data_IF_682582223174
#
_entry.id   IF_682582223174
#
_cell.length_a   1.000
_cell.length_b   1.000
_cell.length_c   1.000
_cell.angle_alpha   90.00
_cell.angle_beta   90.00
_cell.angle_gamma   90.00
#
_symmetry.space_group_name_H-M   'P 1'
#
loop_
_entity.id
_entity.type
_entity.pdbx_description
1 polymer ?
2 non-polymer ?
3 non-polymer ?
4 non-polymer ?
5 non-polymer ?
6 water ?
#
# COMPACT_ATOMS: atom_id res chain seq x y z
N UNK A 1 -8.54 11.05 -11.29
CA UNK A 1 -9.08 9.68 -10.97
C UNK A 1 -9.28 8.81 -12.22
N UNK A 2 -9.28 7.50 -11.99
CA UNK A 2 -9.46 6.51 -13.04
C UNK A 2 -10.87 6.60 -13.67
N UNK A 3 -10.96 6.62 -15.00
CA UNK A 3 -12.31 6.49 -15.61
C UNK A 3 -12.96 5.12 -15.32
N UNK A 4 -14.29 5.13 -15.17
CA UNK A 4 -15.06 3.90 -14.99
C UNK A 4 -16.49 4.11 -15.37
N UNK A 5 -17.09 3.05 -15.91
CA UNK A 5 -18.51 2.98 -16.15
C UNK A 5 -18.89 1.53 -16.07
N UNK A 6 -20.18 1.26 -15.95
CA UNK A 6 -20.62 -0.11 -16.04
C UNK A 6 -20.35 -0.68 -17.42
N UNK A 7 -20.51 -2.00 -17.55
CA UNK A 7 -20.42 -2.67 -18.83
C UNK A 7 -21.47 -2.14 -19.80
N UNK A 8 -21.08 -2.00 -21.06
CA UNK A 8 -21.96 -1.56 -22.14
C UNK A 8 -21.97 -2.60 -23.25
N UNK A 9 -23.08 -2.73 -23.95
CA UNK A 9 -23.28 -3.83 -24.90
C UNK A 9 -22.28 -3.87 -26.05
N UNK A 10 -21.76 -2.69 -26.42
CA UNK A 10 -20.81 -2.52 -27.52
C UNK A 10 -19.33 -2.54 -27.14
N UNK A 11 -19.01 -2.63 -25.85
CA UNK A 11 -17.62 -2.42 -25.36
C UNK A 11 -17.01 -3.70 -24.84
N UNK A 12 -15.77 -3.95 -25.22
CA UNK A 12 -15.00 -5.07 -24.69
C UNK A 12 -13.97 -4.54 -23.70
N UNK A 13 -14.18 -4.81 -22.40
CA UNK A 13 -13.36 -4.28 -21.34
C UNK A 13 -11.98 -4.89 -21.30
N UNK A 14 -11.83 -6.04 -21.92
CA UNK A 14 -10.60 -6.78 -21.89
C UNK A 14 -9.63 -6.34 -22.96
N UNK A 15 -10.14 -5.94 -24.12
CA UNK A 15 -9.32 -5.43 -25.23
C UNK A 15 -9.39 -3.92 -25.28
N UNK A 16 -10.20 -3.35 -24.39
CA UNK A 16 -10.43 -1.90 -24.36
C UNK A 16 -10.71 -1.39 -25.77
N UNK A 17 -11.75 -1.92 -26.40
CA UNK A 17 -12.19 -1.46 -27.71
C UNK A 17 -13.61 -1.92 -27.99
N UNK A 18 -14.16 -1.47 -29.11
CA UNK A 18 -15.51 -1.85 -29.52
C UNK A 18 -15.58 -3.30 -29.99
N UNK A 19 -16.75 -3.92 -29.79
CA UNK A 19 -16.90 -5.33 -30.08
C UNK A 19 -17.13 -5.48 -31.56
N UNK A 20 -16.24 -6.24 -32.20
CA UNK A 20 -16.30 -6.49 -33.63
C UNK A 20 -16.26 -8.01 -33.98
N UNK A 21 -16.61 -8.85 -33.01
CA UNK A 21 -16.53 -10.30 -33.14
C UNK A 21 -17.65 -10.98 -32.37
N UNK A 22 -17.96 -12.20 -32.76
CA UNK A 22 -18.99 -12.99 -32.10
C UNK A 22 -20.42 -12.53 -32.34
N UNK A 23 -21.38 -13.26 -31.78
CA UNK A 23 -22.78 -12.93 -31.93
C UNK A 23 -23.23 -11.68 -31.18
N UNK A 24 -24.21 -11.00 -31.74
CA UNK A 24 -24.87 -9.90 -31.08
C UNK A 24 -23.90 -8.79 -30.73
N UNK A 25 -22.87 -8.67 -31.55
CA UNK A 25 -21.94 -7.56 -31.47
C UNK A 25 -22.66 -6.20 -31.31
N UNK A 26 -23.82 -6.05 -31.95
CA UNK A 26 -24.50 -4.77 -32.02
C UNK A 26 -25.85 -4.78 -31.36
N UNK A 27 -26.17 -5.88 -30.67
CA UNK A 27 -27.48 -6.07 -30.09
C UNK A 27 -27.65 -5.28 -28.80
N UNK A 28 -28.85 -5.34 -28.22
CA UNK A 28 -29.08 -4.74 -26.91
C UNK A 28 -28.65 -5.70 -25.79
N UNK A 29 -28.48 -5.17 -24.58
CA UNK A 29 -28.20 -5.95 -23.37
C UNK A 29 -29.28 -7.00 -23.09
N UNK A 30 -30.53 -6.62 -23.22
CA UNK A 30 -31.64 -7.53 -22.98
C UNK A 30 -31.47 -8.75 -23.85
N UNK A 31 -31.10 -8.50 -25.11
CA UNK A 31 -30.90 -9.55 -26.09
C UNK A 31 -29.67 -10.39 -25.80
N UNK A 32 -28.57 -9.72 -25.48
CA UNK A 32 -27.33 -10.42 -25.12
C UNK A 32 -27.53 -11.32 -23.92
N UNK A 33 -28.23 -10.83 -22.91
CA UNK A 33 -28.47 -11.58 -21.70
C UNK A 33 -29.35 -12.82 -21.92
N UNK A 35 -29.68 -14.50 -24.83
CA UNK A 35 -28.83 -15.42 -25.54
C UNK A 35 -27.95 -16.21 -24.60
N UNK A 36 -27.31 -15.52 -23.68
CA UNK A 36 -26.34 -16.18 -22.82
C UNK A 36 -27.04 -17.08 -21.80
N UNK A 37 -28.19 -16.67 -21.26
CA UNK A 37 -28.95 -17.53 -20.36
C UNK A 37 -29.37 -18.79 -21.08
N UNK A 38 -29.86 -18.62 -22.30
CA UNK A 38 -30.21 -19.76 -23.10
C UNK A 38 -29.02 -20.67 -23.37
N UNK A 39 -27.87 -20.10 -23.72
CA UNK A 39 -26.71 -20.91 -24.09
C UNK A 39 -26.24 -21.77 -22.92
N UNK A 40 -26.39 -21.26 -21.70
CA UNK A 40 -25.97 -21.95 -20.49
C UNK A 40 -26.97 -23.05 -20.16
N UNK A 42 -29.07 -24.64 -21.95
CA UNK A 42 -28.94 -25.71 -22.93
C UNK A 42 -27.71 -26.58 -22.66
N UNK A 43 -26.53 -25.98 -22.62
CA UNK A 43 -25.27 -26.67 -22.29
C UNK A 43 -25.39 -27.65 -21.10
N UNK A 44 -26.12 -27.26 -20.05
CA UNK A 44 -26.39 -28.13 -18.90
C UNK A 44 -27.14 -29.40 -19.31
N UNK A 45 -28.21 -29.24 -20.10
CA UNK A 45 -28.99 -30.39 -20.57
C UNK A 45 -28.20 -31.34 -21.46
N UNK A 46 -27.25 -30.83 -22.24
CA UNK A 46 -26.54 -31.69 -23.21
C UNK A 46 -25.18 -32.26 -22.78
N UNK A 47 -24.49 -31.61 -21.85
CA UNK A 47 -23.18 -32.10 -21.39
C UNK A 47 -23.35 -32.90 -20.10
N UNK A 48 -23.27 -34.22 -20.21
CA UNK A 48 -23.43 -35.11 -19.05
C UNK A 48 -22.12 -35.11 -18.26
N UNK A 49 -21.02 -34.86 -18.96
CA UNK A 49 -19.72 -34.68 -18.30
C UNK A 49 -19.74 -33.46 -17.36
N UNK A 50 -20.38 -32.38 -17.79
CA UNK A 50 -20.50 -31.15 -16.99
C UNK A 50 -21.38 -31.35 -15.76
N UNK A 51 -22.33 -32.28 -15.86
CA UNK A 51 -23.25 -32.54 -14.75
C UNK A 51 -22.58 -33.25 -13.58
N UNK A 52 -21.60 -34.11 -13.87
CA UNK A 52 -20.79 -34.73 -12.81
C UNK A 52 -20.02 -33.66 -12.04
N UNK A 53 -19.39 -32.76 -12.79
CA UNK A 53 -18.62 -31.65 -12.24
C UNK A 53 -19.47 -30.68 -11.37
N UNK A 54 -20.69 -30.38 -11.80
CA UNK A 54 -21.57 -29.56 -10.98
C UNK A 54 -21.95 -30.22 -9.63
N UNK A 55 -22.03 -31.56 -9.60
CA UNK A 55 -22.30 -32.26 -8.32
C UNK A 55 -21.08 -32.15 -7.42
N UNK A 56 -19.90 -32.26 -8.03
CA UNK A 56 -18.62 -32.12 -7.33
C UNK A 56 -18.50 -30.74 -6.69
N UNK A 57 -18.89 -29.70 -7.44
CA UNK A 57 -18.92 -28.31 -6.90
C UNK A 57 -19.89 -28.17 -5.75
N UNK A 58 -20.98 -28.91 -5.81
CA UNK A 58 -22.09 -28.73 -4.85
C UNK A 58 -21.67 -29.06 -3.43
N UNK A 59 -20.68 -29.95 -3.31
CA UNK A 59 -20.23 -30.41 -2.01
C UNK A 59 -19.15 -29.53 -1.36
N UNK A 60 -18.75 -28.41 -1.97
CA UNK A 60 -17.63 -27.69 -1.40
C UNK A 60 -18.14 -26.84 -0.26
N UNK A 61 -17.36 -26.72 0.81
CA UNK A 61 -17.83 -26.01 1.99
C UNK A 61 -18.44 -24.65 1.69
N UNK A 62 -17.91 -23.96 0.68
CA UNK A 62 -18.34 -22.60 0.42
C UNK A 62 -19.79 -22.53 -0.11
N UNK A 63 -20.20 -23.58 -0.80
CA UNK A 63 -21.55 -23.65 -1.38
C UNK A 63 -22.64 -23.17 -0.41
N UNK A 64 -22.63 -23.74 0.80
CA UNK A 64 -23.55 -23.33 1.88
C UNK A 64 -23.78 -21.81 1.90
N UNK A 65 -22.70 -21.02 1.83
CA UNK A 65 -22.80 -19.56 2.02
C UNK A 65 -23.08 -18.73 0.75
N UNK A 66 -23.42 -19.39 -0.36
CA UNK A 66 -23.64 -18.75 -1.66
C UNK A 66 -24.57 -17.53 -1.57
N UNK A 67 -25.76 -17.71 -1.01
CA UNK A 67 -26.74 -16.61 -0.93
C UNK A 67 -26.22 -15.48 -0.09
N UNK A 68 -25.61 -15.82 1.02
CA UNK A 68 -25.12 -14.81 1.94
C UNK A 68 -24.09 -13.91 1.26
N UNK A 69 -23.20 -14.52 0.48
CA UNK A 69 -22.13 -13.82 -0.24
C UNK A 69 -22.71 -12.92 -1.32
N UNK A 70 -23.58 -13.46 -2.17
CA UNK A 70 -24.22 -12.66 -3.21
C UNK A 70 -25.00 -11.48 -2.65
N UNK A 71 -25.74 -11.71 -1.59
CA UNK A 71 -26.48 -10.63 -0.97
C UNK A 71 -25.52 -9.55 -0.40
N UNK A 72 -24.44 -10.01 0.23
CA UNK A 72 -23.49 -9.10 0.84
C UNK A 72 -22.90 -8.18 -0.23
N UNK A 73 -22.48 -8.78 -1.35
CA UNK A 73 -21.81 -8.05 -2.47
C UNK A 73 -22.77 -7.08 -3.16
N UNK A 74 -23.97 -7.56 -3.47
CA UNK A 74 -24.97 -6.69 -4.12
C UNK A 74 -25.28 -5.45 -3.27
N UNK A 75 -25.22 -5.57 -1.94
CA UNK A 75 -25.61 -4.44 -1.11
C UNK A 75 -24.46 -3.56 -0.61
N UNK A 76 -23.23 -3.96 -0.90
CA UNK A 76 -22.04 -3.22 -0.41
C UNK A 76 -20.99 -2.96 -1.48
N UNK A 77 -20.34 -1.80 -1.44
CA UNK A 77 -19.27 -1.51 -2.38
C UNK A 77 -18.10 -2.48 -2.18
N UNK A 78 -17.73 -2.73 -0.93
CA UNK A 78 -16.62 -3.66 -0.65
C UNK A 78 -17.06 -4.79 0.25
N UNK A 79 -16.52 -5.96 0.03
CA UNK A 79 -16.78 -7.07 0.91
C UNK A 79 -15.48 -7.84 1.12
N UNK A 80 -15.36 -8.51 2.27
CA UNK A 80 -14.24 -9.40 2.53
C UNK A 80 -14.80 -10.76 2.76
N UNK A 81 -14.10 -11.76 2.23
CA UNK A 81 -14.52 -13.13 2.34
C UNK A 81 -13.35 -13.88 2.92
N UNK A 82 -13.60 -14.49 4.08
CA UNK A 82 -12.59 -15.12 4.94
C UNK A 82 -12.96 -16.58 5.11
N UNK A 83 -11.99 -17.48 5.03
CA UNK A 83 -12.28 -18.88 5.25
C UNK A 83 -11.08 -19.79 5.09
N UNK A 84 -11.13 -20.93 5.79
CA UNK A 84 -10.06 -21.94 5.73
C UNK A 84 -9.71 -22.17 4.29
N UNK A 85 -8.43 -22.35 3.99
CA UNK A 85 -8.05 -22.64 2.62
C UNK A 85 -8.64 -24.02 2.29
N UNK A 86 -8.82 -24.34 1.01
CA UNK A 86 -9.51 -25.58 0.60
C UNK A 86 -11.02 -25.41 0.54
N UNK A 87 -11.49 -24.28 1.08
CA UNK A 87 -12.91 -24.04 1.29
C UNK A 87 -13.67 -23.80 -0.04
N UNK A 88 -13.02 -23.14 -1.02
CA UNK A 88 -13.59 -22.93 -2.38
C UNK A 88 -13.71 -21.47 -2.82
N UNK A 89 -13.09 -20.59 -2.07
CA UNK A 89 -13.20 -19.17 -2.32
C UNK A 89 -12.77 -18.85 -3.75
N UNK A 90 -11.53 -19.23 -4.05
CA UNK A 90 -10.89 -18.90 -5.30
C UNK A 90 -11.68 -19.43 -6.51
N UNK A 91 -11.99 -20.71 -6.54
CA UNK A 91 -12.62 -21.30 -7.72
C UNK A 91 -14.12 -21.08 -7.84
N UNK A 92 -14.80 -20.66 -6.78
CA UNK A 92 -16.25 -20.63 -6.85
C UNK A 92 -16.83 -19.26 -6.81
N UNK A 93 -16.33 -18.39 -5.95
CA UNK A 93 -16.99 -17.10 -5.78
C UNK A 93 -17.16 -16.37 -7.11
N UNK A 94 -16.14 -16.36 -7.95
CA UNK A 94 -16.36 -15.68 -9.21
C UNK A 94 -17.52 -16.30 -9.98
N UNK A 95 -17.63 -17.63 -9.96
CA UNK A 95 -18.71 -18.30 -10.67
C UNK A 95 -20.09 -17.96 -10.06
N UNK A 96 -20.18 -17.93 -8.74
CA UNK A 96 -21.43 -17.55 -8.08
C UNK A 96 -21.86 -16.19 -8.54
N UNK A 97 -20.94 -15.26 -8.62
CA UNK A 97 -21.32 -13.93 -9.08
C UNK A 97 -21.76 -13.95 -10.56
N UNK A 98 -20.98 -14.59 -11.42
CA UNK A 98 -21.32 -14.72 -12.84
C UNK A 98 -22.70 -15.34 -13.05
N UNK A 99 -22.92 -16.50 -12.41
CA UNK A 99 -24.15 -17.28 -12.56
C UNK A 99 -25.38 -16.55 -11.97
N UNK A 100 -25.20 -15.79 -10.90
CA UNK A 100 -26.29 -14.95 -10.39
C UNK A 100 -26.79 -13.98 -11.45
N UNK A 101 -25.86 -13.32 -12.12
CA UNK A 101 -26.18 -12.38 -13.20
C UNK A 101 -26.79 -13.10 -14.40
N UNK A 102 -26.19 -14.20 -14.83
CA UNK A 102 -26.69 -14.91 -15.99
C UNK A 102 -28.11 -15.36 -15.74
N UNK A 103 -28.33 -15.98 -14.59
CA UNK A 103 -29.62 -16.57 -14.24
C UNK A 103 -30.74 -15.57 -14.03
N UNK A 104 -30.42 -14.35 -13.61
CA UNK A 104 -31.45 -13.33 -13.43
C UNK A 104 -31.51 -12.32 -14.55
N UNK A 105 -31.22 -12.76 -15.78
CA UNK A 105 -31.39 -11.96 -17.03
C UNK A 105 -30.54 -10.70 -17.06
N UNK A 106 -29.32 -10.81 -16.54
CA UNK A 106 -28.42 -9.68 -16.41
C UNK A 106 -27.00 -10.06 -16.91
N UNK A 107 -26.87 -11.07 -17.74
CA UNK A 107 -25.54 -11.50 -18.15
C UNK A 107 -24.69 -10.33 -18.70
N UNK A 108 -25.33 -9.46 -19.46
CA UNK A 108 -24.64 -8.32 -20.07
C UNK A 108 -24.10 -7.33 -19.05
N UNK A 109 -24.51 -7.43 -17.80
CA UNK A 109 -24.18 -6.41 -16.81
C UNK A 109 -23.00 -6.85 -15.92
N UNK A 110 -22.30 -7.92 -16.31
CA UNK A 110 -21.30 -8.56 -15.47
C UNK A 110 -19.98 -8.84 -16.16
N UNK A 111 -18.91 -8.21 -15.68
CA UNK A 111 -17.55 -8.57 -16.06
C UNK A 111 -16.67 -8.46 -14.84
N UNK A 112 -15.99 -9.57 -14.55
CA UNK A 112 -15.24 -9.76 -13.32
C UNK A 112 -13.74 -9.96 -13.57
N UNK A 113 -12.92 -9.06 -13.04
CA UNK A 113 -11.47 -9.26 -13.04
C UNK A 113 -11.07 -9.80 -11.67
N UNK A 114 -10.14 -10.76 -11.64
CA UNK A 114 -9.70 -11.39 -10.40
C UNK A 114 -8.19 -11.44 -10.35
N UNK A 115 -7.57 -10.78 -9.37
CA UNK A 115 -6.12 -10.82 -9.29
C UNK A 115 -5.66 -12.03 -8.49
N UNK A 116 -4.48 -12.54 -8.86
CA UNK A 116 -3.81 -13.60 -8.12
C UNK A 116 -2.40 -13.19 -7.77
N UNK A 117 -1.83 -13.80 -6.73
CA UNK A 117 -0.53 -13.28 -6.32
C UNK A 117 0.65 -13.74 -7.14
N UNK A 118 0.44 -14.68 -8.06
CA UNK A 118 1.49 -15.20 -8.91
C UNK A 118 0.98 -15.45 -10.28
N UNK A 119 1.81 -15.23 -11.28
CA UNK A 119 1.45 -15.51 -12.66
C UNK A 119 0.88 -16.89 -12.82
N UNK A 120 1.46 -17.86 -12.13
CA UNK A 120 1.05 -19.24 -12.30
C UNK A 120 -0.34 -19.50 -11.70
N UNK A 121 -0.68 -18.82 -10.63
CA UNK A 121 -2.02 -19.02 -10.07
C UNK A 121 -3.10 -18.41 -10.99
N UNK A 122 -2.85 -17.21 -11.51
CA UNK A 122 -3.69 -16.62 -12.54
C UNK A 122 -4.04 -17.63 -13.62
N UNK A 123 -3.04 -18.31 -14.15
CA UNK A 123 -3.25 -19.21 -15.28
C UNK A 123 -3.92 -20.51 -14.85
N UNK A 124 -3.36 -21.14 -13.83
CA UNK A 124 -3.87 -22.40 -13.36
C UNK A 124 -5.33 -22.26 -12.91
N UNK A 125 -5.64 -21.17 -12.21
CA UNK A 125 -7.02 -20.94 -11.79
C UNK A 125 -7.91 -20.68 -13.01
N UNK A 126 -7.45 -19.86 -13.96
CA UNK A 126 -8.28 -19.58 -15.10
C UNK A 126 -8.63 -20.88 -15.78
N UNK A 127 -7.63 -21.73 -15.95
CA UNK A 127 -7.81 -23.00 -16.65
C UNK A 127 -8.72 -23.98 -15.91
N UNK A 128 -8.69 -23.93 -14.59
CA UNK A 128 -9.58 -24.75 -13.77
C UNK A 128 -11.03 -24.27 -13.82
N UNK A 129 -11.26 -22.97 -13.68
CA UNK A 129 -12.62 -22.49 -13.76
C UNK A 129 -13.20 -22.78 -15.16
N UNK A 130 -12.42 -22.62 -16.22
CA UNK A 130 -12.90 -23.00 -17.53
C UNK A 130 -13.34 -24.48 -17.50
N UNK A 131 -12.53 -25.34 -16.89
CA UNK A 131 -12.89 -26.75 -16.77
C UNK A 131 -14.17 -27.03 -15.96
N UNK A 132 -14.38 -26.33 -14.86
CA UNK A 132 -15.60 -26.46 -14.08
C UNK A 132 -16.80 -25.84 -14.82
N UNK A 133 -16.55 -25.32 -16.02
CA UNK A 133 -17.63 -24.75 -16.80
C UNK A 133 -17.75 -25.44 -18.15
N UNK A 134 -16.95 -26.51 -18.34
CA UNK A 134 -17.01 -27.33 -19.53
C UNK A 134 -16.56 -26.58 -20.76
N UNK A 135 -15.51 -25.78 -20.58
CA UNK A 135 -14.97 -24.92 -21.64
C UNK A 135 -13.45 -24.92 -21.58
N UNK A 136 -12.86 -24.54 -22.70
CA UNK A 136 -11.46 -24.21 -22.76
C UNK A 136 -11.34 -22.74 -22.35
N UNK A 137 -10.16 -22.31 -21.93
CA UNK A 137 -10.05 -20.89 -21.67
C UNK A 137 -10.30 -20.07 -22.94
N UNK A 138 -10.97 -18.94 -22.81
CA UNK A 138 -11.24 -18.08 -23.93
C UNK A 138 -12.71 -17.84 -24.18
N UNK A 139 -13.57 -18.35 -23.31
CA UNK A 139 -14.99 -18.15 -23.44
C UNK A 139 -15.54 -17.38 -22.22
N UNK A 140 -16.01 -18.07 -21.19
CA UNK A 140 -16.42 -17.37 -19.97
C UNK A 140 -15.23 -17.00 -19.10
N UNK A 141 -14.08 -17.63 -19.33
CA UNK A 141 -12.89 -17.37 -18.55
C UNK A 141 -11.67 -17.17 -19.36
N UNK A 142 -10.82 -16.27 -18.89
CA UNK A 142 -9.52 -16.11 -19.47
C UNK A 142 -8.51 -15.69 -18.44
N UNK A 143 -7.33 -15.39 -18.97
CA UNK A 143 -6.25 -14.83 -18.20
C UNK A 143 -5.44 -13.84 -19.02
N UNK A 144 -4.61 -13.09 -18.32
CA UNK A 144 -3.72 -12.10 -18.87
C UNK A 144 -2.55 -11.98 -17.91
N UNK A 145 -1.36 -12.33 -18.37
CA UNK A 145 -0.15 -12.16 -17.56
C UNK A 145 0.90 -11.44 -18.42
N UNK A 146 1.93 -10.87 -17.80
CA UNK A 146 3.03 -10.29 -18.60
C UNK A 146 3.51 -11.40 -19.56
N UNK A 147 3.34 -11.08 -20.86
CA UNK A 147 3.86 -11.87 -22.02
C UNK A 147 2.90 -12.87 -22.68
N UNK A 148 1.83 -13.25 -21.98
CA UNK A 148 0.88 -14.22 -22.54
C UNK A 148 -0.56 -13.95 -22.06
N UNK A 149 -1.54 -14.03 -22.95
CA UNK A 149 -2.91 -13.98 -22.51
C UNK A 149 -3.90 -14.74 -23.41
N UNK A 150 -4.89 -15.39 -22.81
CA UNK A 150 -6.06 -15.87 -23.55
C UNK A 150 -7.29 -15.09 -23.07
N UNK A 151 -7.71 -14.08 -23.83
CA UNK A 151 -8.80 -13.22 -23.37
C UNK A 151 -10.12 -13.94 -23.49
N UNK A 152 -11.05 -13.70 -22.54
CA UNK A 152 -12.37 -14.31 -22.61
C UNK A 152 -13.28 -13.50 -23.47
N UNK A 153 -14.49 -13.97 -23.69
CA UNK A 153 -15.48 -13.24 -24.44
C UNK A 153 -15.79 -11.92 -23.74
N UNK A 154 -16.26 -10.93 -24.49
CA UNK A 154 -16.46 -9.58 -23.95
C UNK A 154 -17.59 -9.40 -22.92
N UNK A 155 -18.51 -10.35 -22.81
CA UNK A 155 -19.63 -10.23 -21.87
C UNK A 155 -19.75 -11.38 -20.91
N UNK A 156 -20.27 -11.09 -19.72
CA UNK A 156 -20.60 -12.13 -18.80
C UNK A 156 -19.38 -13.05 -18.67
N UNK A 157 -18.25 -12.50 -18.27
CA UNK A 157 -17.00 -13.26 -18.20
C UNK A 157 -16.06 -12.85 -17.06
N UNK A 158 -15.09 -13.70 -16.80
CA UNK A 158 -14.11 -13.48 -15.76
C UNK A 158 -12.72 -13.49 -16.36
N UNK A 160 -8.74 -13.54 -15.01
CA UNK A 160 -7.77 -13.65 -13.94
C UNK A 160 -6.49 -13.01 -14.39
N UNK A 161 -5.78 -12.35 -13.49
CA UNK A 161 -4.51 -11.70 -13.85
C UNK A 161 -3.64 -11.46 -12.66
N UNK A 162 -2.45 -10.95 -12.92
CA UNK A 162 -1.52 -10.60 -11.84
C UNK A 162 -1.84 -9.19 -11.41
N UNK A 163 -1.42 -8.83 -10.20
CA UNK A 163 -1.64 -7.47 -9.70
C UNK A 163 -1.02 -6.45 -10.65
N UNK A 164 0.15 -6.76 -11.18
CA UNK A 164 0.78 -5.86 -12.12
C UNK A 164 -0.08 -5.63 -13.34
N UNK A 165 -0.59 -6.70 -13.95
CA UNK A 165 -1.43 -6.49 -15.13
C UNK A 165 -2.56 -5.50 -14.84
N UNK A 166 -3.16 -5.58 -13.66
CA UNK A 166 -4.28 -4.73 -13.31
C UNK A 166 -3.85 -3.30 -13.06
N UNK A 167 -2.76 -3.14 -12.31
CA UNK A 167 -2.21 -1.79 -12.06
C UNK A 167 -1.95 -1.08 -13.36
N UNK A 168 -1.37 -1.77 -14.35
CA UNK A 168 -1.15 -1.17 -15.67
C UNK A 168 -2.50 -0.82 -16.30
N UNK A 169 -3.49 -1.66 -16.09
CA UNK A 169 -4.77 -1.40 -16.73
C UNK A 169 -5.36 -0.14 -16.15
N UNK A 170 -5.31 -0.03 -14.82
CA UNK A 170 -5.87 1.11 -14.09
C UNK A 170 -5.29 2.48 -14.48
N UNK A 171 -4.09 2.51 -15.04
CA UNK A 171 -3.55 3.72 -15.66
C UNK A 171 -4.44 4.22 -16.80
N UNK A 172 -4.88 3.32 -17.66
CA UNK A 172 -5.79 3.68 -18.77
C UNK A 172 -7.24 3.62 -18.32
N UNK A 173 -7.54 2.83 -17.29
CA UNK A 173 -8.91 2.74 -16.81
C UNK A 173 -9.47 1.33 -16.89
N UNK A 174 -10.56 1.10 -16.20
CA UNK A 174 -11.17 -0.19 -16.09
C UNK A 174 -12.65 -0.05 -16.37
N UNK A 175 -12.95 0.71 -17.41
CA UNK A 175 -14.30 0.87 -17.91
C UNK A 175 -14.90 -0.51 -18.25
N UNK A 176 -16.11 -0.74 -17.77
CA UNK A 176 -16.89 -1.92 -18.12
C UNK A 176 -16.72 -3.13 -17.24
N UNK A 177 -15.91 -3.01 -16.20
CA UNK A 177 -15.71 -4.09 -15.26
C UNK A 177 -16.60 -3.89 -14.03
N UNK A 178 -17.47 -4.84 -13.76
CA UNK A 178 -18.45 -4.63 -12.72
C UNK A 178 -17.91 -5.06 -11.35
N UNK A 179 -17.03 -6.05 -11.33
CA UNK A 179 -16.52 -6.56 -10.08
C UNK A 179 -15.01 -6.70 -10.15
N UNK A 180 -14.33 -6.27 -9.11
CA UNK A 180 -12.89 -6.46 -8.97
C UNK A 180 -12.61 -7.33 -7.73
N UNK A 181 -12.02 -8.50 -7.93
CA UNK A 181 -11.77 -9.46 -6.87
C UNK A 181 -10.28 -9.55 -6.63
N UNK A 182 -9.80 -9.18 -5.44
CA UNK A 182 -8.39 -9.39 -5.10
C UNK A 182 -8.31 -10.63 -4.24
N UNK A 183 -7.67 -11.67 -4.75
CA UNK A 183 -7.60 -12.97 -4.06
C UNK A 183 -6.30 -13.11 -3.27
N UNK A 184 -6.38 -13.90 -2.20
CA UNK A 184 -5.24 -14.22 -1.33
C UNK A 184 -4.56 -12.95 -0.79
N UNK A 185 -5.35 -12.03 -0.26
CA UNK A 185 -4.83 -10.78 0.30
C UNK A 185 -3.92 -10.99 1.50
N UNK A 186 -4.07 -12.10 2.18
CA UNK A 186 -3.17 -12.37 3.32
C UNK A 186 -1.69 -12.45 2.94
N UNK A 187 -1.39 -12.76 1.69
CA UNK A 187 0.00 -12.78 1.29
C UNK A 187 0.45 -11.35 1.10
N UNK A 188 1.10 -10.80 2.12
CA UNK A 188 1.71 -9.48 2.07
C UNK A 188 2.55 -9.27 0.81
N UNK A 189 2.40 -8.11 0.20
CA UNK A 189 3.03 -7.76 -1.04
C UNK A 189 2.83 -6.27 -1.23
N UNK A 190 3.89 -5.56 -1.58
CA UNK A 190 3.83 -4.10 -1.69
C UNK A 190 2.86 -3.65 -2.78
N UNK A 191 3.07 -4.15 -3.99
CA UNK A 191 2.18 -3.82 -5.10
C UNK A 191 0.72 -4.20 -4.85
N UNK A 192 0.47 -5.35 -4.25
CA UNK A 192 -0.90 -5.65 -3.89
C UNK A 192 -1.49 -4.56 -2.99
N UNK A 193 -0.72 -4.10 -2.01
CA UNK A 193 -1.20 -3.04 -1.11
C UNK A 193 -1.43 -1.71 -1.87
N UNK A 194 -0.56 -1.39 -2.81
CA UNK A 194 -0.73 -0.22 -3.69
C UNK A 194 -2.07 -0.29 -4.42
N UNK A 195 -2.36 -1.48 -4.95
CA UNK A 195 -3.62 -1.72 -5.61
C UNK A 195 -4.78 -1.35 -4.72
N UNK A 196 -4.76 -1.81 -3.47
CA UNK A 196 -5.88 -1.56 -2.54
C UNK A 196 -6.10 -0.07 -2.34
N UNK A 197 -5.02 0.70 -2.30
CA UNK A 197 -5.18 2.14 -2.14
C UNK A 197 -5.93 2.67 -3.34
N UNK A 198 -5.41 2.39 -4.54
CA UNK A 198 -6.04 2.82 -5.78
C UNK A 198 -7.50 2.37 -5.86
N UNK A 199 -7.78 1.12 -5.50
CA UNK A 199 -9.14 0.65 -5.54
C UNK A 199 -10.00 1.42 -4.57
N UNK A 200 -9.45 1.82 -3.43
CA UNK A 200 -10.23 2.62 -2.49
C UNK A 200 -10.63 3.96 -3.11
N UNK A 201 -9.73 4.56 -3.89
CA UNK A 201 -10.06 5.80 -4.58
C UNK A 201 -11.21 5.57 -5.57
N UNK A 202 -11.19 4.44 -6.27
CA UNK A 202 -12.24 4.12 -7.22
C UNK A 202 -13.60 4.02 -6.53
N UNK A 203 -13.65 3.30 -5.43
CA UNK A 203 -14.90 3.12 -4.69
C UNK A 203 -15.50 4.44 -4.22
N UNK A 204 -14.64 5.37 -3.84
CA UNK A 204 -15.13 6.67 -3.41
C UNK A 204 -15.82 7.38 -4.59
N UNK A 205 -15.16 7.49 -5.75
CA UNK A 205 -15.75 8.13 -6.94
C UNK A 205 -16.89 7.34 -7.59
N UNK A 206 -16.92 6.04 -7.35
CA UNK A 206 -17.80 5.13 -8.08
C UNK A 206 -18.35 4.04 -7.18
N UNK A 207 -19.22 4.42 -6.25
CA UNK A 207 -19.79 3.46 -5.32
C UNK A 207 -20.48 2.28 -6.02
N UNK A 208 -20.82 2.45 -7.30
CA UNK A 208 -21.51 1.39 -8.03
C UNK A 208 -20.62 0.18 -8.29
N UNK A 209 -19.32 0.38 -8.25
CA UNK A 209 -18.38 -0.70 -8.46
C UNK A 209 -18.39 -1.71 -7.28
N UNK A 210 -18.01 -2.95 -7.55
CA UNK A 210 -17.93 -3.94 -6.52
C UNK A 210 -16.50 -4.45 -6.29
N UNK A 211 -16.04 -4.42 -5.03
CA UNK A 211 -14.75 -4.95 -4.67
C UNK A 211 -14.94 -6.10 -3.74
N UNK A 212 -14.22 -7.17 -3.97
CA UNK A 212 -14.31 -8.35 -3.17
C UNK A 212 -12.89 -8.76 -2.81
N UNK A 213 -12.61 -8.87 -1.51
CA UNK A 213 -11.29 -9.18 -0.99
C UNK A 213 -11.37 -10.54 -0.39
N UNK A 215 -9.49 -13.82 1.64
CA UNK A 215 -8.45 -14.06 2.63
C UNK A 215 -8.57 -15.40 3.30
N UNK A 216 -7.44 -16.01 3.61
CA UNK A 216 -7.38 -17.12 4.55
C UNK A 216 -7.74 -16.62 5.97
N UNK A 217 -7.89 -17.55 6.91
CA UNK A 217 -8.35 -17.19 8.26
C UNK A 217 -7.22 -16.51 9.01
N UNK A 218 -7.12 -15.20 8.85
CA UNK A 218 -6.19 -14.39 9.61
C UNK A 218 -6.90 -13.12 10.08
N UNK A 219 -6.15 -12.21 10.69
CA UNK A 219 -6.74 -10.99 11.20
C UNK A 219 -6.97 -9.98 10.09
N UNK A 220 -8.21 -9.89 9.65
CA UNK A 220 -8.58 -9.04 8.52
C UNK A 220 -8.99 -7.64 8.92
N UNK A 221 -8.98 -7.34 10.22
CA UNK A 221 -9.35 -6.00 10.75
C UNK A 221 -8.72 -4.85 9.97
N UNK A 223 -7.90 -4.56 6.95
CA UNK A 223 -8.55 -4.39 5.64
C UNK A 223 -9.94 -3.83 5.86
N UNK A 224 -10.73 -4.59 6.61
CA UNK A 224 -12.03 -4.12 7.06
C UNK A 224 -12.02 -2.63 7.43
N UNK A 225 -11.01 -2.20 8.19
CA UNK A 225 -10.91 -0.81 8.63
C UNK A 225 -10.43 0.14 7.53
N UNK A 226 -9.66 -0.34 6.57
CA UNK A 226 -9.23 0.53 5.48
C UNK A 226 -10.39 0.84 4.55
N UNK A 227 -11.31 -0.13 4.44
CA UNK A 227 -12.44 -0.02 3.52
C UNK A 227 -13.70 0.23 4.30
N UNK A 228 -13.59 1.18 5.23
CA UNK A 228 -14.75 1.76 5.91
C UNK A 228 -15.57 0.75 6.67
N UNK A 229 -14.90 -0.09 7.44
CA UNK A 229 -15.60 -1.04 8.30
C UNK A 229 -16.68 -1.80 7.50
N UNK A 230 -16.22 -2.35 6.38
CA UNK A 230 -17.05 -3.14 5.48
C UNK A 230 -17.36 -4.51 6.09
N UNK A 231 -18.30 -5.24 5.50
CA UNK A 231 -18.61 -6.55 6.04
C UNK A 231 -17.44 -7.50 5.99
N UNK A 232 -17.59 -8.64 6.67
CA UNK A 232 -16.67 -9.76 6.61
C UNK A 232 -17.53 -11.01 6.55
N UNK A 233 -17.35 -11.85 5.55
CA UNK A 233 -18.24 -13.00 5.44
C UNK A 233 -17.43 -14.22 5.80
N UNK A 234 -17.81 -14.83 6.91
CA UNK A 234 -17.06 -15.93 7.49
C UNK A 234 -17.50 -17.19 6.80
N UNK A 235 -16.54 -17.99 6.37
CA UNK A 235 -16.81 -19.06 5.42
C UNK A 235 -15.90 -20.25 5.73
N UNK B 1 5.76 13.00 -10.72
CA UNK B 1 6.65 12.91 -9.52
C UNK B 1 6.73 14.27 -8.80
N UNK B 2 6.94 14.21 -7.48
CA UNK B 2 6.85 15.38 -6.57
C UNK B 2 8.16 16.24 -6.53
N UNK B 3 8.07 17.49 -6.05
CA UNK B 3 9.30 18.34 -5.98
C UNK B 3 10.11 18.13 -4.67
N UNK B 4 11.44 18.26 -4.76
CA UNK B 4 12.32 18.16 -3.58
C UNK B 4 13.64 18.89 -3.76
N UNK B 5 14.08 19.54 -2.70
CA UNK B 5 15.40 20.12 -2.64
C UNK B 5 15.92 19.97 -1.22
N UNK B 6 17.26 20.02 -1.06
CA UNK B 6 17.88 19.91 0.27
C UNK B 6 17.43 21.01 1.19
N UNK B 7 17.77 20.90 2.49
CA UNK B 7 17.39 21.97 3.44
C UNK B 7 18.01 23.31 3.09
N UNK B 8 17.24 24.38 3.28
CA UNK B 8 17.74 25.73 3.12
C UNK B 8 17.56 26.52 4.40
N UNK B 9 18.35 27.58 4.54
CA UNK B 9 18.33 28.43 5.73
C UNK B 9 16.99 29.16 5.97
N UNK B 10 16.42 29.74 4.92
CA UNK B 10 15.20 30.53 5.09
C UNK B 10 13.93 29.79 4.65
N UNK B 11 13.99 28.46 4.68
CA UNK B 11 12.83 27.59 4.43
C UNK B 11 12.51 26.77 5.67
N UNK B 12 11.25 26.79 6.10
CA UNK B 12 10.77 25.89 7.17
C UNK B 12 10.01 24.70 6.56
N UNK B 13 10.65 23.53 6.50
CA UNK B 13 10.05 22.38 5.84
C UNK B 13 8.88 21.77 6.59
N UNK B 14 8.67 22.16 7.84
CA UNK B 14 7.55 21.63 8.61
C UNK B 14 6.25 22.42 8.42
N UNK B 15 6.38 23.72 8.16
CA UNK B 15 5.25 24.58 7.85
C UNK B 15 5.29 24.91 6.34
N UNK B 16 6.22 24.29 5.63
CA UNK B 16 6.33 24.46 4.17
C UNK B 16 6.18 25.92 3.74
N UNK B 17 7.02 26.80 4.25
CA UNK B 17 6.90 28.24 3.97
C UNK B 17 8.22 28.91 4.11
N UNK B 18 8.42 29.99 3.36
CA UNK B 18 9.61 30.79 3.52
C UNK B 18 9.65 31.36 4.94
N UNK B 19 10.86 31.59 5.47
CA UNK B 19 10.99 32.32 6.72
C UNK B 19 11.28 33.79 6.36
N UNK B 20 10.34 34.64 6.75
CA UNK B 20 10.34 36.07 6.43
C UNK B 20 10.51 36.95 7.68
N UNK B 21 9.80 36.62 8.76
CA UNK B 21 9.98 37.25 10.07
C UNK B 21 11.15 36.60 10.85
N UNK B 22 11.90 37.39 11.62
CA UNK B 22 12.76 36.83 12.66
C UNK B 22 14.24 36.78 12.34
N UNK B 23 15.06 36.31 13.32
CA UNK B 23 16.53 36.24 13.14
C UNK B 23 16.94 35.41 11.93
N UNK B 24 16.29 34.26 11.74
CA UNK B 24 16.74 33.33 10.69
C UNK B 24 16.38 33.82 9.29
N UNK B 25 15.68 34.95 9.18
CA UNK B 25 15.33 35.48 7.87
C UNK B 25 16.60 35.70 7.06
N UNK B 26 17.69 36.08 7.74
CA UNK B 26 18.97 36.35 7.07
C UNK B 26 20.16 35.54 7.59
N UNK B 27 19.98 34.71 8.59
CA UNK B 27 21.12 33.98 9.12
C UNK B 27 21.75 33.12 8.03
N UNK B 28 23.05 32.88 8.13
CA UNK B 28 23.70 32.03 7.16
C UNK B 28 23.81 30.63 7.75
N UNK B 29 23.88 29.59 6.90
CA UNK B 29 24.04 28.23 7.39
C UNK B 29 25.20 28.03 8.37
N UNK B 30 26.32 28.68 8.12
CA UNK B 30 27.49 28.53 8.97
C UNK B 30 27.11 29.03 10.36
N UNK B 31 26.45 30.19 10.36
CA UNK B 31 25.93 30.83 11.56
C UNK B 31 24.98 29.91 12.33
N UNK B 32 24.00 29.38 11.63
CA UNK B 32 23.04 28.46 12.25
C UNK B 32 23.75 27.22 12.79
N UNK B 33 24.70 26.69 12.04
CA UNK B 33 25.39 25.47 12.44
C UNK B 33 26.22 25.72 13.70
N UNK B 35 25.79 28.20 15.83
CA UNK B 35 24.88 28.52 16.94
C UNK B 35 24.45 27.27 17.63
N UNK B 36 24.12 26.23 16.88
CA UNK B 36 23.46 25.09 17.49
C UNK B 36 24.48 24.19 18.15
N UNK B 37 25.71 24.21 17.67
CA UNK B 37 26.78 23.44 18.31
C UNK B 37 27.03 24.02 19.70
N UNK B 38 27.13 25.35 19.78
CA UNK B 38 27.23 26.03 21.07
C UNK B 38 26.04 25.78 22.02
N UNK B 39 24.81 25.69 21.52
CA UNK B 39 23.66 25.51 22.43
C UNK B 39 23.66 24.12 23.07
N UNK B 40 24.27 23.13 22.39
CA UNK B 40 24.46 21.78 22.98
C UNK B 40 25.46 21.86 24.11
N UNK B 42 26.34 24.46 25.96
CA UNK B 42 25.67 25.14 27.08
C UNK B 42 24.67 24.23 27.84
N UNK B 43 23.68 23.65 27.14
CA UNK B 43 22.69 22.79 27.81
C UNK B 43 23.36 21.70 28.66
N UNK B 44 24.53 21.20 28.25
CA UNK B 44 25.33 20.23 29.05
C UNK B 44 25.93 20.85 30.33
N UNK B 45 26.58 22.00 30.18
CA UNK B 45 27.22 22.73 31.28
C UNK B 45 26.23 23.45 32.23
N UNK B 46 24.92 23.25 32.06
CA UNK B 46 23.91 23.82 32.94
C UNK B 46 22.92 22.76 33.45
N UNK B 47 22.32 21.95 32.56
CA UNK B 47 21.44 20.85 33.00
C UNK B 47 22.27 19.66 33.53
N UNK B 48 22.20 19.45 34.85
CA UNK B 48 22.96 18.38 35.50
C UNK B 48 22.28 17.02 35.28
N UNK B 49 20.95 17.00 35.24
CA UNK B 49 20.15 15.78 34.99
C UNK B 49 20.47 15.15 33.63
N UNK B 50 20.78 16.01 32.65
CA UNK B 50 21.01 15.60 31.26
C UNK B 50 22.20 14.67 31.08
N UNK B 51 23.30 14.93 31.79
CA UNK B 51 24.50 14.07 31.70
C UNK B 51 24.21 12.61 32.08
N UNK B 52 23.29 12.38 33.01
CA UNK B 52 22.91 10.99 33.43
C UNK B 52 22.13 10.25 32.35
N UNK B 53 21.26 10.98 31.63
CA UNK B 53 20.48 10.43 30.53
C UNK B 53 21.38 10.06 29.37
N UNK B 54 22.26 10.97 28.96
CA UNK B 54 23.25 10.62 27.96
C UNK B 54 24.04 9.37 28.37
N UNK B 55 24.32 9.23 29.67
CA UNK B 55 25.01 8.06 30.21
C UNK B 55 24.16 6.79 30.03
N UNK B 56 22.87 6.85 30.38
CA UNK B 56 21.93 5.72 30.13
C UNK B 56 21.84 5.39 28.62
N UNK B 57 21.88 6.42 27.77
CA UNK B 57 21.96 6.25 26.30
C UNK B 57 23.21 5.53 25.78
N UNK B 58 24.39 5.89 26.25
CA UNK B 58 25.61 5.17 25.84
C UNK B 58 25.54 3.65 26.07
N UNK B 59 24.70 3.24 27.01
CA UNK B 59 24.59 1.83 27.38
C UNK B 59 23.73 0.97 26.46
N UNK B 60 22.96 1.57 25.55
CA UNK B 60 22.04 0.77 24.74
C UNK B 60 22.78 0.03 23.64
N UNK B 61 22.32 -1.17 23.29
CA UNK B 61 22.90 -2.05 22.27
C UNK B 61 23.20 -1.44 20.91
N UNK B 62 22.42 -0.47 20.48
CA UNK B 62 22.62 0.10 19.15
C UNK B 62 23.84 1.04 19.08
N UNK B 63 24.26 1.60 20.21
CA UNK B 63 25.42 2.49 20.28
C UNK B 63 26.73 1.90 19.70
N UNK B 64 26.93 0.59 19.87
CA UNK B 64 28.08 -0.08 19.25
C UNK B 64 28.20 0.29 17.77
N UNK B 65 27.06 0.44 17.11
CA UNK B 65 27.04 0.53 15.65
C UNK B 65 26.85 1.94 15.09
N UNK B 66 26.85 2.93 15.98
CA UNK B 66 26.71 4.30 15.56
C UNK B 66 27.49 4.58 14.26
N UNK B 67 28.74 4.15 14.17
CA UNK B 67 29.57 4.44 12.97
C UNK B 67 29.22 3.69 11.68
N UNK B 68 29.02 2.38 11.81
CA UNK B 68 28.57 1.54 10.70
C UNK B 68 27.29 2.16 10.03
N UNK B 69 26.37 2.69 10.85
CA UNK B 69 25.07 3.19 10.39
C UNK B 69 25.18 4.51 9.66
N UNK B 70 25.83 5.48 10.31
CA UNK B 70 26.02 6.81 9.75
C UNK B 70 26.71 6.70 8.41
N UNK B 71 27.77 5.91 8.40
CA UNK B 71 28.54 5.68 7.21
C UNK B 71 27.65 5.08 6.10
N UNK B 72 26.88 4.05 6.42
CA UNK B 72 26.05 3.37 5.43
C UNK B 72 24.97 4.31 4.87
N UNK B 73 24.29 5.03 5.76
CA UNK B 73 23.30 6.02 5.35
C UNK B 73 23.95 7.10 4.50
N UNK B 74 25.14 7.52 4.86
CA UNK B 74 25.80 8.60 4.14
C UNK B 74 26.21 8.22 2.73
N UNK B 75 26.33 6.93 2.46
CA UNK B 75 26.83 6.44 1.19
C UNK B 75 25.72 5.82 0.34
N UNK B 76 24.52 5.68 0.90
CA UNK B 76 23.48 4.98 0.18
C UNK B 76 22.12 5.66 0.23
N UNK B 77 21.37 5.56 -0.86
CA UNK B 77 20.10 6.26 -0.96
C UNK B 77 19.10 5.63 -0.05
N UNK B 78 19.13 4.31 0.05
CA UNK B 78 18.21 3.59 0.90
C UNK B 78 19.01 2.61 1.71
N UNK B 79 18.66 2.50 2.98
CA UNK B 79 19.32 1.56 3.85
C UNK B 79 18.27 0.92 4.75
N UNK B 80 18.44 -0.37 5.01
CA UNK B 80 17.59 -1.07 5.95
C UNK B 80 18.38 -1.30 7.20
N UNK B 81 17.81 -0.94 8.34
CA UNK B 81 18.38 -1.28 9.62
C UNK B 81 17.45 -2.27 10.30
N UNK B 82 17.99 -3.41 10.71
CA UNK B 82 17.18 -4.39 11.45
C UNK B 82 17.81 -4.95 12.70
N UNK B 83 16.93 -5.38 13.61
CA UNK B 83 17.35 -5.84 14.93
C UNK B 83 16.21 -5.98 15.89
N UNK B 84 16.40 -6.81 16.92
CA UNK B 84 15.36 -7.15 17.88
C UNK B 84 14.86 -5.93 18.61
N UNK B 85 13.60 -5.99 19.03
CA UNK B 85 13.05 -4.98 19.93
C UNK B 85 13.98 -4.74 21.11
N UNK B 86 14.22 -3.48 21.45
CA UNK B 86 14.96 -3.11 22.65
C UNK B 86 16.36 -2.64 22.36
N UNK B 87 16.78 -2.65 21.10
CA UNK B 87 18.15 -2.25 20.77
C UNK B 87 18.35 -0.73 20.84
N UNK B 88 17.29 0.03 20.51
CA UNK B 88 17.33 1.48 20.45
C UNK B 88 17.19 2.08 19.05
N UNK B 89 16.66 1.29 18.12
CA UNK B 89 16.52 1.77 16.75
C UNK B 89 15.69 3.06 16.72
N UNK B 90 14.52 2.98 17.33
CA UNK B 90 13.54 4.02 17.20
C UNK B 90 14.03 5.29 17.81
N UNK B 91 14.45 5.21 19.06
CA UNK B 91 14.77 6.41 19.81
C UNK B 91 16.18 6.92 19.57
N UNK B 92 17.09 6.10 19.03
CA UNK B 92 18.47 6.56 18.90
C UNK B 92 18.95 6.92 17.49
N UNK B 93 18.48 6.21 16.47
CA UNK B 93 19.05 6.42 15.15
C UNK B 93 18.79 7.82 14.65
N UNK B 94 17.56 8.32 14.85
CA UNK B 94 17.31 9.68 14.45
C UNK B 94 18.30 10.62 15.10
N UNK B 95 18.63 10.37 16.37
CA UNK B 95 19.56 11.24 17.09
C UNK B 95 20.96 11.06 16.60
N UNK B 96 21.36 9.83 16.29
CA UNK B 96 22.70 9.67 15.74
C UNK B 96 22.90 10.51 14.49
N UNK B 97 21.88 10.59 13.65
CA UNK B 97 22.02 11.33 12.39
C UNK B 97 22.08 12.80 12.67
N UNK B 98 21.22 13.26 13.57
CA UNK B 98 21.14 14.67 13.89
C UNK B 98 22.46 15.13 14.49
N UNK B 99 22.88 14.45 15.56
CA UNK B 99 24.10 14.81 16.27
C UNK B 99 25.31 14.70 15.34
N UNK B 100 25.27 13.80 14.38
CA UNK B 100 26.40 13.68 13.44
C UNK B 100 26.46 14.95 12.61
N UNK B 101 25.31 15.57 12.34
CA UNK B 101 25.28 16.78 11.53
C UNK B 101 25.62 17.99 12.36
N UNK B 102 25.16 18.04 13.61
CA UNK B 102 25.50 19.13 14.51
C UNK B 102 27.01 19.18 14.80
N UNK B 103 27.56 18.10 15.35
CA UNK B 103 29.00 18.03 15.66
C UNK B 103 29.94 18.42 14.50
N UNK B 104 29.65 17.99 13.27
CA UNK B 104 30.52 18.29 12.15
C UNK B 104 30.08 19.58 11.44
N UNK B 105 29.47 20.48 12.19
CA UNK B 105 29.20 21.85 11.74
C UNK B 105 28.32 21.90 10.53
N UNK B 106 27.38 20.97 10.49
CA UNK B 106 26.50 20.75 9.34
C UNK B 106 25.01 20.85 9.78
N UNK B 107 24.73 21.36 10.97
CA UNK B 107 23.37 21.32 11.51
C UNK B 107 22.32 21.95 10.58
N UNK B 108 22.72 22.91 9.77
CA UNK B 108 21.76 23.53 8.84
C UNK B 108 21.35 22.55 7.75
N UNK B 109 22.19 21.56 7.47
CA UNK B 109 21.95 20.62 6.37
C UNK B 109 21.06 19.40 6.72
N UNK B 110 20.36 19.47 7.86
CA UNK B 110 19.64 18.31 8.36
C UNK B 110 18.23 18.56 8.86
N UNK B 111 17.27 17.88 8.25
CA UNK B 111 15.95 17.68 8.83
C UNK B 111 15.49 16.25 8.53
N UNK B 112 14.84 15.64 9.52
CA UNK B 112 14.48 14.24 9.48
C UNK B 112 13.02 14.08 9.80
N UNK B 113 12.26 13.46 8.89
CA UNK B 113 10.91 13.00 9.22
C UNK B 113 10.96 11.50 9.47
N UNK B 114 10.25 11.06 10.50
CA UNK B 114 10.23 9.68 10.90
C UNK B 114 8.78 9.28 11.04
N UNK B 115 8.37 8.18 10.43
CA UNK B 115 6.98 7.75 10.52
C UNK B 115 6.82 6.70 11.60
N UNK B 116 5.64 6.63 12.19
CA UNK B 116 5.34 5.56 13.11
C UNK B 116 4.00 4.90 12.76
N UNK B 117 3.80 3.67 13.21
CA UNK B 117 2.63 2.95 12.71
C UNK B 117 1.29 3.37 13.29
N UNK B 118 1.32 4.17 14.35
CA UNK B 118 0.12 4.51 15.14
C UNK B 118 0.26 5.93 15.69
N UNK B 119 -0.89 6.55 15.95
CA UNK B 119 -0.97 7.85 16.62
C UNK B 119 -0.21 7.86 17.95
N UNK B 120 -0.53 6.93 18.85
CA UNK B 120 0.20 6.79 20.13
C UNK B 120 1.71 6.87 19.95
N UNK B 121 2.26 6.02 19.08
CA UNK B 121 3.71 5.92 18.88
C UNK B 121 4.34 7.22 18.37
N UNK B 122 3.73 7.82 17.34
CA UNK B 122 4.22 9.12 16.85
C UNK B 122 4.40 10.11 18.00
N UNK B 123 3.43 10.17 18.90
CA UNK B 123 3.45 11.10 20.02
C UNK B 123 4.42 10.63 21.12
N UNK B 124 4.25 9.41 21.64
CA UNK B 124 5.10 9.01 22.77
C UNK B 124 6.56 9.01 22.42
N UNK B 125 6.89 8.60 21.19
CA UNK B 125 8.27 8.59 20.73
C UNK B 125 8.81 10.03 20.61
N UNK B 126 7.98 10.96 20.16
CA UNK B 126 8.46 12.34 20.06
C UNK B 126 8.77 12.88 21.46
N UNK B 127 7.94 12.52 22.42
CA UNK B 127 8.10 12.97 23.80
C UNK B 127 9.36 12.37 24.36
N UNK B 128 9.46 11.07 24.23
CA UNK B 128 10.62 10.36 24.68
C UNK B 128 11.91 10.94 24.12
N UNK B 129 11.97 11.16 22.82
CA UNK B 129 13.20 11.65 22.26
C UNK B 129 13.48 13.05 22.80
N UNK B 130 12.46 13.89 22.91
CA UNK B 130 12.67 15.23 23.46
C UNK B 130 13.18 15.13 24.89
N UNK B 131 12.57 14.26 25.66
CA UNK B 131 13.05 13.99 27.00
C UNK B 131 14.54 13.59 27.04
N UNK B 132 14.98 12.71 26.13
CA UNK B 132 16.40 12.27 26.05
C UNK B 132 17.35 13.38 25.61
N UNK B 133 16.82 14.52 25.19
CA UNK B 133 17.69 15.62 24.81
C UNK B 133 17.45 16.79 25.76
N UNK B 134 16.75 16.48 26.85
CA UNK B 134 16.39 17.46 27.85
C UNK B 134 15.64 18.64 27.23
N UNK B 135 14.56 18.33 26.55
CA UNK B 135 13.71 19.35 25.99
C UNK B 135 12.30 18.84 26.13
N UNK B 136 11.37 19.73 25.81
CA UNK B 136 10.00 19.34 25.60
C UNK B 136 9.84 19.31 24.09
N UNK B 137 8.80 18.63 23.60
CA UNK B 137 8.56 18.75 22.16
C UNK B 137 8.51 20.21 21.76
N UNK B 138 8.86 20.51 20.52
CA UNK B 138 8.77 21.86 20.02
C UNK B 138 10.11 22.44 19.65
N UNK B 139 11.20 21.89 20.18
CA UNK B 139 12.51 22.46 19.87
C UNK B 139 13.28 21.62 18.82
N UNK B 140 14.01 20.59 19.24
CA UNK B 140 14.71 19.73 18.28
C UNK B 140 13.80 18.59 17.79
N UNK B 141 12.68 18.40 18.48
CA UNK B 141 11.76 17.30 18.20
C UNK B 141 10.34 17.75 18.18
N UNK B 142 9.65 17.40 17.09
CA UNK B 142 8.21 17.58 17.05
C UNK B 142 7.45 16.37 16.61
N UNK B 143 6.14 16.55 16.60
CA UNK B 143 5.26 15.61 15.98
C UNK B 143 4.09 16.28 15.28
N UNK B 144 3.44 15.48 14.42
CA UNK B 144 2.29 15.87 13.65
C UNK B 144 1.45 14.64 13.39
N UNK B 145 0.27 14.61 13.99
CA UNK B 145 -0.70 13.59 13.68
C UNK B 145 -1.98 14.26 13.26
N UNK B 146 -2.96 13.47 12.87
CA UNK B 146 -4.23 14.05 12.48
C UNK B 146 -4.74 14.89 13.64
N UNK B 147 -4.85 16.19 13.37
CA UNK B 147 -5.53 17.19 14.23
C UNK B 147 -4.69 17.91 15.27
N UNK B 148 -3.47 17.42 15.50
CA UNK B 148 -2.69 17.83 16.68
C UNK B 148 -1.23 17.73 16.32
N UNK B 149 -0.49 18.81 16.51
CA UNK B 149 0.91 18.83 16.19
C UNK B 149 1.68 19.87 16.99
N UNK B 150 2.90 19.52 17.43
CA UNK B 150 3.87 20.48 17.98
C UNK B 150 5.05 20.37 17.04
N UNK B 151 5.02 21.19 16.00
CA UNK B 151 6.11 21.16 15.04
C UNK B 151 7.41 21.51 15.76
N UNK B 152 8.50 20.85 15.36
CA UNK B 152 9.82 21.22 15.90
C UNK B 152 10.33 22.48 15.26
N UNK B 153 11.54 22.90 15.64
CA UNK B 153 12.14 24.11 15.08
C UNK B 153 12.50 23.87 13.62
N UNK B 154 12.75 24.93 12.87
CA UNK B 154 13.03 24.83 11.43
C UNK B 154 14.29 24.09 11.05
N UNK B 155 15.27 24.05 11.94
CA UNK B 155 16.59 23.52 11.54
C UNK B 155 17.09 22.44 12.44
N UNK B 156 17.85 21.52 11.83
CA UNK B 156 18.54 20.49 12.55
C UNK B 156 17.56 19.89 13.51
N UNK B 157 16.49 19.30 12.98
CA UNK B 157 15.35 18.82 13.79
C UNK B 157 14.71 17.54 13.22
N UNK B 158 13.88 16.93 14.06
CA UNK B 158 13.25 15.67 13.74
C UNK B 158 11.77 15.81 13.93
N UNK B 160 8.37 13.49 13.99
CA UNK B 160 7.73 12.21 13.92
C UNK B 160 6.30 12.45 13.47
N UNK B 161 5.73 11.53 12.68
CA UNK B 161 4.33 11.61 12.27
C UNK B 161 3.82 10.24 11.92
N UNK B 162 2.50 10.14 11.74
CA UNK B 162 1.84 8.96 11.21
C UNK B 162 2.06 8.95 9.72
N UNK B 163 1.87 7.79 9.08
CA UNK B 163 2.11 7.68 7.65
C UNK B 163 1.15 8.56 6.87
N UNK B 164 -0.11 8.57 7.32
CA UNK B 164 -1.16 9.47 6.78
C UNK B 164 -0.70 10.91 6.61
N UNK B 165 -0.19 11.52 7.68
CA UNK B 165 0.38 12.87 7.59
C UNK B 165 1.44 12.92 6.53
N UNK B 166 2.36 11.96 6.53
CA UNK B 166 3.50 12.07 5.61
C UNK B 166 3.10 11.90 4.13
N UNK B 167 2.13 11.03 3.88
CA UNK B 167 1.54 10.90 2.55
C UNK B 167 0.87 12.19 2.12
N UNK B 168 -0.07 12.69 2.95
CA UNK B 168 -0.69 14.01 2.71
C UNK B 168 0.33 15.11 2.39
N UNK B 169 1.50 15.09 3.00
CA UNK B 169 2.53 16.08 2.74
C UNK B 169 3.19 15.85 1.40
N UNK B 170 3.40 14.59 1.05
CA UNK B 170 4.13 14.26 -0.19
C UNK B 170 3.39 14.78 -1.44
N UNK B 171 2.09 15.04 -1.28
CA UNK B 171 1.32 15.78 -2.29
C UNK B 171 1.90 17.18 -2.52
N UNK B 172 1.94 18.03 -1.48
CA UNK B 172 2.57 19.36 -1.62
C UNK B 172 4.04 19.21 -2.04
N UNK B 173 4.76 18.35 -1.33
CA UNK B 173 6.22 18.24 -1.50
C UNK B 173 6.92 18.10 -0.15
N UNK B 174 8.14 17.59 -0.22
CA UNK B 174 8.99 17.48 0.97
C UNK B 174 10.26 18.29 0.77
N UNK B 175 10.13 19.48 0.17
CA UNK B 175 11.27 20.40 0.08
C UNK B 175 11.93 20.52 1.44
N UNK B 176 13.26 20.37 1.47
CA UNK B 176 14.06 20.66 2.68
C UNK B 176 14.14 19.63 3.81
N UNK B 177 13.69 18.40 3.52
CA UNK B 177 13.88 17.24 4.38
C UNK B 177 15.05 16.43 3.82
N UNK B 178 16.06 16.12 4.64
CA UNK B 178 17.25 15.39 4.16
C UNK B 178 17.09 13.89 4.36
N UNK B 179 16.28 13.52 5.35
CA UNK B 179 16.11 12.13 5.72
C UNK B 179 14.65 11.76 6.01
N UNK B 180 14.21 10.64 5.44
CA UNK B 180 12.91 10.10 5.73
C UNK B 180 13.20 8.75 6.34
N UNK B 181 12.63 8.46 7.51
CA UNK B 181 12.81 7.16 8.15
C UNK B 181 11.46 6.50 8.34
N UNK B 182 11.30 5.27 7.84
CA UNK B 182 10.05 4.58 8.02
C UNK B 182 10.32 3.53 9.10
N UNK B 183 9.69 3.70 10.28
CA UNK B 183 9.95 2.81 11.40
C UNK B 183 8.94 1.67 11.42
N UNK B 184 9.33 0.58 12.04
CA UNK B 184 8.52 -0.62 12.20
C UNK B 184 7.89 -1.14 10.91
N UNK B 185 8.66 -1.16 9.83
CA UNK B 185 8.17 -1.72 8.56
C UNK B 185 7.63 -3.15 8.66
N UNK B 186 8.12 -3.91 9.61
CA UNK B 186 7.73 -5.29 9.72
C UNK B 186 6.23 -5.41 9.96
N UNK B 187 5.62 -4.36 10.51
CA UNK B 187 4.18 -4.35 10.79
C UNK B 187 3.46 -4.02 9.50
N UNK B 188 2.68 -4.96 8.99
CA UNK B 188 1.97 -4.75 7.75
C UNK B 188 0.97 -3.63 7.87
N UNK B 189 1.10 -2.67 6.96
CA UNK B 189 0.17 -1.57 6.85
C UNK B 189 0.09 -1.10 5.37
N UNK B 190 -1.14 -0.88 4.93
CA UNK B 190 -1.38 -0.58 3.53
C UNK B 190 -0.76 0.75 3.15
N UNK B 191 -1.05 1.79 3.93
CA UNK B 191 -0.59 3.11 3.57
C UNK B 191 0.91 3.14 3.57
N UNK B 192 1.49 2.42 4.51
CA UNK B 192 2.94 2.32 4.59
C UNK B 192 3.52 1.65 3.37
N UNK B 193 2.92 0.55 2.95
CA UNK B 193 3.42 -0.12 1.75
C UNK B 193 3.30 0.84 0.58
N UNK B 194 2.15 1.53 0.48
CA UNK B 194 1.99 2.61 -0.54
C UNK B 194 3.03 3.72 -0.43
N UNK B 195 3.36 4.10 0.80
CA UNK B 195 4.38 5.09 1.02
C UNK B 195 5.70 4.66 0.40
N UNK B 196 5.98 3.36 0.45
CA UNK B 196 7.22 2.87 -0.14
C UNK B 196 7.22 3.04 -1.65
N UNK B 197 6.08 2.92 -2.29
CA UNK B 197 6.06 3.13 -3.73
C UNK B 197 6.37 4.59 -4.00
N UNK B 198 5.78 5.50 -3.25
CA UNK B 198 6.01 6.92 -3.50
C UNK B 198 7.46 7.24 -3.23
N UNK B 199 7.97 6.80 -2.09
CA UNK B 199 9.37 7.06 -1.70
C UNK B 199 10.36 6.50 -2.70
N UNK B 200 10.00 5.39 -3.34
CA UNK B 200 10.88 4.80 -4.34
C UNK B 200 10.98 5.64 -5.58
N UNK B 201 9.85 6.26 -5.95
CA UNK B 201 9.85 7.24 -7.06
C UNK B 201 10.71 8.44 -6.71
N UNK B 202 10.56 8.92 -5.48
CA UNK B 202 11.31 10.07 -5.01
C UNK B 202 12.81 9.81 -5.09
N UNK B 203 13.27 8.68 -4.57
CA UNK B 203 14.68 8.32 -4.66
C UNK B 203 15.25 8.30 -6.09
N UNK B 204 14.46 7.82 -7.05
CA UNK B 204 14.90 7.71 -8.45
C UNK B 204 15.17 9.10 -9.01
N UNK B 205 14.21 10.00 -8.80
CA UNK B 205 14.36 11.41 -9.16
C UNK B 205 15.43 12.16 -8.35
N UNK B 206 15.65 11.74 -7.10
CA UNK B 206 16.53 12.50 -6.20
C UNK B 206 17.48 11.62 -5.38
N UNK B 207 18.51 11.08 -6.04
CA UNK B 207 19.51 10.26 -5.38
C UNK B 207 20.00 10.79 -4.04
N UNK B 208 20.08 12.11 -3.85
CA UNK B 208 20.66 12.70 -2.61
C UNK B 208 19.73 12.63 -1.37
N UNK B 209 18.47 12.26 -1.59
CA UNK B 209 17.57 11.96 -0.46
C UNK B 209 18.16 10.77 0.28
N UNK B 210 17.85 10.67 1.56
CA UNK B 210 18.23 9.52 2.34
C UNK B 210 16.98 8.87 2.89
N UNK B 211 16.81 7.60 2.56
CA UNK B 211 15.73 6.77 3.08
C UNK B 211 16.34 5.69 4.00
N UNK B 212 15.77 5.58 5.19
CA UNK B 212 16.13 4.54 6.14
C UNK B 212 14.86 3.78 6.51
N UNK B 213 14.89 2.47 6.36
CA UNK B 213 13.78 1.60 6.73
C UNK B 213 14.22 0.75 7.89
N UNK B 215 13.36 -2.39 10.66
CA UNK B 215 12.61 -3.61 10.98
C UNK B 215 13.00 -4.23 12.32
N UNK B 216 11.99 -4.79 13.00
CA UNK B 216 12.20 -5.54 14.23
C UNK B 216 12.38 -7.03 13.92
N UNK B 217 12.09 -7.46 12.69
CA UNK B 217 12.21 -8.87 12.35
C UNK B 217 13.14 -9.14 11.18
N UNK B 218 13.35 -10.42 10.91
CA UNK B 218 14.27 -10.87 9.89
C UNK B 218 13.70 -10.75 8.45
N UNK B 219 12.38 -10.60 8.30
CA UNK B 219 11.72 -10.60 6.99
C UNK B 219 11.86 -9.30 6.22
N UNK B 220 13.07 -9.00 5.81
CA UNK B 220 13.38 -7.74 5.20
C UNK B 220 13.61 -7.87 3.71
N UNK B 221 13.62 -9.08 3.17
CA UNK B 221 14.01 -9.28 1.76
C UNK B 221 13.00 -8.70 0.77
N UNK B 223 11.48 -5.85 1.09
CA UNK B 223 11.84 -4.44 0.98
C UNK B 223 13.20 -4.25 0.37
N UNK B 224 14.09 -5.15 0.69
CA UNK B 224 15.41 -5.09 0.11
C UNK B 224 15.34 -5.24 -1.41
N UNK B 225 14.53 -6.19 -1.87
CA UNK B 225 14.34 -6.38 -3.30
C UNK B 225 13.67 -5.19 -3.96
N UNK B 226 12.69 -4.61 -3.28
CA UNK B 226 11.98 -3.44 -3.81
C UNK B 226 12.86 -2.24 -4.03
N UNK B 227 13.90 -2.07 -3.21
CA UNK B 227 14.78 -0.92 -3.32
C UNK B 227 16.13 -1.34 -3.89
N UNK B 228 16.11 -2.21 -4.87
CA UNK B 228 17.31 -2.52 -5.68
C UNK B 228 18.47 -3.12 -4.86
N UNK B 229 18.12 -4.14 -4.08
CA UNK B 229 19.04 -4.82 -3.19
C UNK B 229 19.94 -3.82 -2.48
N UNK B 230 19.27 -2.96 -1.72
CA UNK B 230 19.92 -1.95 -0.91
C UNK B 230 20.58 -2.65 0.25
N UNK B 231 21.54 -2.01 0.89
CA UNK B 231 22.18 -2.51 2.11
C UNK B 231 21.24 -2.83 3.28
N UNK B 232 21.57 -3.88 4.03
CA UNK B 232 20.94 -4.21 5.29
C UNK B 232 22.00 -4.06 6.35
N UNK B 233 21.70 -3.36 7.43
CA UNK B 233 22.65 -3.19 8.49
C UNK B 233 22.10 -3.71 9.79
N UNK B 234 22.88 -4.57 10.43
CA UNK B 234 22.45 -5.34 11.59
C UNK B 234 22.69 -4.56 12.85
N UNK B 235 21.79 -4.72 13.81
CA UNK B 235 21.86 -3.96 15.04
C UNK B 235 21.39 -4.72 16.31
#
# INVERSE_FOLDING_TARGET
VVPWSPPQSNWNPWTSSNIDEGPLAFATPEQISXDLKNELXYQLEQDHDLQAILQERELLPVKKFESEILEAISQNSVVIIRGATGCGKTTQVPQFILDDFIQNDRAAECNIVVTQPRRISAVSVAERVAFERGEEPGKSCGYSVRFESILPRPHASIXFCTVGVLLRKLEAGIRGISHVIVDEIHERDINTDFLLVVLRDVVQAYPEVRIVLXSATIDTSXFCEYFFNCPIIEV
VVPWSPPQSNWNPWTSSNIDEGPLAFATPEQISXDLKNELXYQLEQDHDLQAILQERELLPVKKFESEILEAISQNSVVIIRGATGCGKTTQVPQFILDDFIQNDRAAECNIVVTQPRRISAVSVAERVAFERGEEPGKSCGYSVRFESILPRPHASIXFCTVGVLLRKLEAGIRGISHVIVDEIHERDINTDFLLVVLRDVVQAYPEVRIVLXSATIDTSXFCEYFFNCPIIEV
#
